data_IF_343205329569
#
_entry.id   IF_343205329569
#
_cell.length_a   1.000
_cell.length_b   1.000
_cell.length_c   1.000
_cell.angle_alpha   90.00
_cell.angle_beta   90.00
_cell.angle_gamma   90.00
#
_symmetry.space_group_name_H-M   'P 1'
#
loop_
_entity.id
_entity.type
_entity.pdbx_description
1 polymer ?
#
# COMPACT_ATOMS: atom_id res chain seq x y z
N UNK A 1 -5.60 19.24 -6.03
CA UNK A 1 -5.85 18.23 -5.17
C UNK A 1 -5.26 17.29 -5.90
N UNK A 2 -4.13 15.99 -5.62
CA UNK A 2 -3.89 14.92 -6.40
C UNK A 2 -3.87 14.02 -5.17
N UNK A 3 -3.47 12.52 -6.29
CA UNK A 3 -3.30 11.34 -5.88
C UNK A 3 -2.26 10.28 -6.40
N UNK A 4 -1.43 10.30 -5.98
CA UNK A 4 -0.54 9.20 -6.78
C UNK A 4 -0.16 7.94 -5.85
N UNK A 5 0.20 6.65 -6.70
CA UNK A 5 0.33 5.51 -6.29
C UNK A 5 1.24 4.63 -7.15
N UNK A 6 1.77 3.75 -6.15
CA UNK A 6 2.73 3.24 -7.11
C UNK A 6 2.79 1.71 -6.30
N UNK A 7 2.54 0.74 -7.27
CA UNK A 7 2.48 -0.55 -6.78
C UNK A 7 3.65 -1.58 -7.75
N UNK A 8 3.99 -2.36 -6.99
CA UNK A 8 4.81 -3.25 -7.87
C UNK A 8 4.84 -4.81 -6.83
N UNK A 9 4.83 -5.75 -7.94
CA UNK A 9 5.23 -7.06 -6.84
C UNK A 9 6.59 -7.75 -7.90
N UNK A 10 7.16 -8.25 -6.61
CA UNK A 10 8.76 -8.20 -6.71
C UNK A 10 8.78 -10.45 -5.84
N UNK A 11 9.70 -11.14 -6.24
CA UNK A 11 9.93 -12.35 -5.78
C UNK A 11 11.59 -11.90 -4.76
N UNK A 12 10.82 -12.55 -3.45
CA UNK A 12 11.89 -12.65 -2.93
C UNK A 12 11.65 -14.32 -2.30
N UNK A 13 12.95 -14.39 -2.09
CA UNK A 13 12.83 -15.99 -1.56
C UNK A 13 12.27 -17.10 -2.52
N UNK A 14 11.76 -16.62 -3.85
CA UNK A 14 11.01 -17.82 -4.34
C UNK A 14 9.74 -17.71 -4.04
N UNK A 15 9.01 -16.34 -3.35
CA UNK A 15 7.62 -16.15 -2.52
C UNK A 15 7.46 -14.71 -3.50
N UNK A 16 6.22 -14.50 -4.39
CA UNK A 16 5.99 -13.38 -4.92
C UNK A 16 5.61 -12.49 -3.97
N UNK A 17 5.96 -10.68 -3.73
CA UNK A 17 5.60 -10.04 -2.53
C UNK A 17 4.81 -9.38 -3.30
N UNK A 18 4.06 -8.37 -2.74
CA UNK A 18 3.47 -7.24 -2.88
C UNK A 18 3.58 -5.88 -2.43
N UNK A 19 4.11 -5.21 -3.07
CA UNK A 19 3.94 -3.88 -2.16
C UNK A 19 3.23 -2.60 -3.07
N UNK A 20 2.75 -2.08 -2.38
CA UNK A 20 1.70 -0.49 -2.33
C UNK A 20 2.50 0.62 -1.61
N UNK A 21 2.40 1.73 -2.43
CA UNK A 21 2.60 3.07 -1.93
C UNK A 21 1.69 4.03 -2.35
N UNK A 22 1.08 4.77 -1.40
CA UNK A 22 0.34 6.17 -1.97
C UNK A 22 0.26 6.73 -1.38
N UNK A 23 0.28 8.35 -2.13
CA UNK A 23 -0.28 9.70 -1.39
C UNK A 23 -1.04 9.91 -1.94
N UNK A 24 -2.29 11.01 -1.54
CA UNK A 24 -3.07 11.71 -1.59
C UNK A 24 -3.11 12.82 -0.86
N UNK A 25 -3.19 13.96 -1.69
CA UNK A 25 -3.58 14.97 -0.69
C UNK A 25 -4.98 15.78 -1.16
N UNK A 26 -5.55 15.90 -0.05
CA UNK A 26 -7.17 16.58 -0.59
C UNK A 26 -7.45 17.33 0.35
N UNK A 27 -8.28 19.14 -0.03
CA UNK A 27 -8.78 19.81 0.34
C UNK A 27 -10.23 19.89 0.96
N UNK A 28 -10.26 20.06 2.25
CA UNK A 28 -11.75 19.97 3.05
C UNK A 28 -12.48 21.40 2.32
N UNK A 29 -13.54 20.92 2.33
CA UNK A 29 -14.47 21.93 1.85
C UNK A 29 -15.11 23.25 2.50
N UNK A 30 -15.30 22.67 3.76
CA UNK A 30 -15.58 23.62 4.88
C UNK A 30 -14.71 24.66 5.45
N UNK A 31 -13.06 23.97 5.65
CA UNK A 31 -12.34 25.10 6.44
C UNK A 31 -11.22 25.49 5.47
N UNK A 32 -11.17 24.52 4.12
CA UNK A 32 -10.28 25.07 2.99
C UNK A 32 -8.48 24.27 3.59
N UNK A 33 -8.65 23.42 4.71
CA UNK A 33 -7.37 22.65 5.19
C UNK A 33 -7.35 21.92 3.68
N UNK A 34 -5.68 21.73 3.71
CA UNK A 34 -5.46 20.53 3.34
C UNK A 34 -5.08 19.40 4.17
N UNK A 35 -5.28 18.56 3.53
CA UNK A 35 -5.04 16.74 4.57
C UNK A 35 -4.31 16.33 3.57
N UNK A 36 -2.75 15.62 4.07
CA UNK A 36 -2.37 14.64 3.09
C UNK A 36 -2.06 13.65 3.69
N UNK A 37 -2.55 12.49 3.03
CA UNK A 37 -2.07 10.92 3.33
C UNK A 37 -1.47 10.24 2.85
N UNK A 38 -0.52 9.49 3.24
CA UNK A 38 0.16 8.48 2.91
C UNK A 38 0.13 6.95 3.25
N UNK A 39 -0.06 5.92 2.51
CA UNK A 39 -0.60 4.95 2.91
C UNK A 39 1.05 4.33 2.58
N UNK A 40 0.97 3.13 3.26
CA UNK A 40 2.13 1.83 2.39
C UNK A 40 1.38 0.69 2.78
N UNK A 41 1.27 -0.54 2.08
CA UNK A 41 1.27 -1.55 2.18
C UNK A 41 1.96 -2.97 1.51
N UNK A 42 2.34 -3.44 2.25
CA UNK A 42 3.15 -4.75 1.99
C UNK A 42 2.60 -6.24 2.30
N UNK A 43 2.42 -7.50 1.13
CA UNK A 43 1.58 -8.29 1.01
C UNK A 43 2.38 -9.34 0.93
N UNK A 44 2.75 -10.34 1.79
CA UNK A 44 3.68 -11.99 1.71
C UNK A 44 3.26 -13.21 2.06
N UNK A 45 2.90 -14.42 1.10
CA UNK A 45 2.68 -14.91 1.27
C UNK A 45 3.87 -15.82 2.44
N UNK A 46 3.00 -16.98 3.23
CA UNK A 46 3.88 -17.44 4.34
C UNK A 46 4.43 -18.75 3.43
N UNK A 47 4.10 -19.06 2.57
CA UNK A 47 3.82 -20.43 1.45
C UNK A 47 4.27 -20.40 0.37
N UNK A 48 4.46 -21.32 -0.26
CA UNK A 48 4.99 -21.82 -1.92
C UNK A 48 3.82 -22.60 -2.62
N UNK A 49 2.65 -23.24 -1.54
CA UNK A 49 1.06 -22.96 -2.22
C UNK A 49 0.25 -22.49 -2.68
N UNK A 50 -0.39 -22.53 -3.58
CA UNK A 50 -1.38 -21.99 -4.00
C UNK A 50 -2.49 -21.02 -3.53
N UNK A 51 -2.89 -22.11 -2.16
CA UNK A 51 -3.80 -21.80 -1.41
C UNK A 51 -2.76 -21.19 -0.21
N UNK A 52 -1.70 -20.61 0.12
CA UNK A 52 -0.34 -20.09 0.96
C UNK A 52 -1.60 -19.00 1.27
N UNK A 53 -1.36 -19.00 3.42
CA UNK A 53 -2.13 -17.86 3.51
C UNK A 53 -0.97 -16.39 3.95
N UNK A 54 -1.49 -15.56 3.61
CA UNK A 54 -1.23 -14.04 3.09
C UNK A 54 -0.88 -13.17 4.26
N UNK A 55 0.53 -12.66 4.00
CA UNK A 55 0.98 -12.03 5.89
C UNK A 55 0.59 -10.56 5.22
N UNK A 56 -0.20 -9.55 5.89
CA UNK A 56 -0.36 -7.88 5.26
C UNK A 56 0.07 -7.24 6.19
N UNK A 57 1.38 -6.44 5.67
CA UNK A 57 1.66 -5.37 6.74
C UNK A 57 0.60 -3.86 6.43
N UNK A 58 0.22 -2.79 7.19
CA UNK A 58 0.19 -1.64 6.71
C UNK A 58 0.61 -0.75 7.76
N UNK A 59 1.21 0.49 7.04
CA UNK A 59 1.00 1.84 7.69
C UNK A 59 0.17 3.08 6.89
N UNK A 60 -0.19 3.85 7.73
CA UNK A 60 -0.44 5.06 7.57
C UNK A 60 0.33 6.51 8.39
N UNK A 61 -0.22 7.33 7.37
CA UNK A 61 0.29 8.89 8.05
C UNK A 61 -0.64 9.86 7.42
#
# INVERSE_FOLDING_TARGET
>A
MFQVGYSNSLRVLGLPMTYNIAASRQREAMTGRFTTQVFASLTVPLGKSIHAPMLSFGATH
#
